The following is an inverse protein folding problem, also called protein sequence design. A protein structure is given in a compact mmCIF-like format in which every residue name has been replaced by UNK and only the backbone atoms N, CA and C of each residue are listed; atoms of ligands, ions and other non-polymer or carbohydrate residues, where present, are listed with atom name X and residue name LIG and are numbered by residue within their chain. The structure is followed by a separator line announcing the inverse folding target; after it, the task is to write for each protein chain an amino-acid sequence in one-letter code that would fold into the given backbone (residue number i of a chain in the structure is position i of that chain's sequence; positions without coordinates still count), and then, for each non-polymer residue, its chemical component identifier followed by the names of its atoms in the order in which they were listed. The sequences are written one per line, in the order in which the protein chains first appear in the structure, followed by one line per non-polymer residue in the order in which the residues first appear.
data_IF_407584474052
#
_entry.id   IF_407584474052
#
_cell.length_a   1.000
_cell.length_b   1.000
_cell.length_c   1.000
_cell.angle_alpha   90.00
_cell.angle_beta   90.00
_cell.angle_gamma   90.00
#
_symmetry.space_group_name_H-M   'P 1'
#
loop_
_entity.id
_entity.type
_entity.pdbx_description
1 polymer ?
#
# COMPACT_ATOMS: atom_id res chain seq x y z
N UNK A 1 -58.67 -14.65 -9.52
CA UNK A 1 -58.00 -15.11 -8.53
C UNK A 1 -56.71 -16.15 -8.95
N UNK A 2 -55.77 -15.39 -9.71
CA UNK A 2 -54.68 -16.07 -10.35
C UNK A 2 -53.30 -16.47 -9.07
N UNK A 3 -52.68 -17.85 -9.15
CA UNK A 3 -52.08 -17.70 -8.65
C UNK A 3 -50.50 -17.80 -9.37
N UNK A 4 -49.95 -17.41 -9.16
CA UNK A 4 -48.48 -17.10 -9.87
C UNK A 4 -47.35 -17.06 -8.84
N UNK A 5 -46.16 -17.92 -9.01
CA UNK A 5 -45.32 -18.48 -8.14
C UNK A 5 -44.25 -17.12 -8.87
N UNK A 6 -43.67 -16.33 -7.49
CA UNK A 6 -42.63 -15.36 -8.65
C UNK A 6 -41.43 -15.25 -8.94
N UNK A 7 -40.64 -14.84 -9.49
CA UNK A 7 -39.26 -14.82 -10.04
C UNK A 7 -38.50 -13.75 -8.73
N UNK A 8 -37.73 -15.03 -8.14
CA UNK A 8 -36.66 -13.91 -6.97
C UNK A 8 -35.43 -13.79 -8.16
N UNK A 9 -36.01 -12.43 -8.79
CA UNK A 9 -34.26 -12.10 -9.53
C UNK A 9 -33.63 -10.71 -9.15
N UNK A 10 -32.46 -11.15 -7.57
CA UNK A 10 -31.73 -10.56 -7.26
C UNK A 10 -30.95 -9.22 -7.83
N UNK A 11 -31.68 -8.02 -8.23
CA UNK A 11 -30.97 -7.01 -8.92
C UNK A 11 -29.80 -6.68 -8.47
N UNK A 12 -28.52 -7.53 -8.75
CA UNK A 12 -27.66 -6.72 -8.70
C UNK A 12 -26.78 -5.34 -9.20
N UNK A 13 -27.61 -4.61 -8.02
CA UNK A 13 -26.85 -3.10 -8.57
C UNK A 13 -25.61 -3.19 -8.20
N UNK A 14 -24.35 -3.22 -9.96
CA UNK A 14 -23.29 -2.64 -9.77
C UNK A 14 -22.72 -1.70 -9.04
N UNK A 15 -22.27 -1.37 -8.32
CA UNK A 15 -21.86 -0.42 -7.40
C UNK A 15 -20.28 -0.39 -7.82
N UNK A 16 -19.71 0.30 -8.45
CA UNK A 16 -18.30 0.18 -8.65
C UNK A 16 -17.64 0.66 -7.48
N UNK A 17 -16.86 -0.09 -7.47
CA UNK A 17 -15.87 0.32 -6.09
C UNK A 17 -15.09 1.48 -5.30
N UNK A 18 -15.26 2.63 -6.50
CA UNK A 18 -14.79 4.05 -6.38
C UNK A 18 -15.48 4.62 -5.62
N UNK A 19 -17.44 3.94 -4.88
CA UNK A 19 -18.47 4.79 -4.39
C UNK A 19 -18.49 3.78 -3.05
N UNK A 20 -18.06 2.95 -2.86
CA UNK A 20 -17.95 2.62 -1.77
C UNK A 20 -16.81 3.63 -0.82
N UNK A 21 -16.36 3.77 0.19
CA UNK A 21 -15.60 4.54 1.16
C UNK A 21 -14.34 3.25 0.80
N UNK A 22 -12.74 3.73 -0.01
CA UNK A 22 -11.75 2.79 0.09
C UNK A 22 -11.76 2.15 1.40
N UNK A 23 -11.80 0.57 1.86
CA UNK A 23 -11.76 0.04 2.62
C UNK A 23 -10.27 0.21 3.20
N UNK A 24 -9.40 0.63 2.45
CA UNK A 24 -8.17 0.77 2.79
C UNK A 24 -7.58 2.35 3.01
N UNK A 25 -8.78 2.65 4.43
CA UNK A 25 -7.95 3.43 5.31
C UNK A 25 -6.38 3.51 5.30
N UNK A 26 -5.52 4.52 4.91
CA UNK A 26 -4.30 4.70 5.60
C UNK A 26 -4.15 6.10 6.22
N UNK A 27 -2.95 5.58 7.19
CA UNK A 27 -2.57 6.81 8.02
C UNK A 27 -1.20 7.37 7.40
N UNK A 28 -1.09 8.48 7.12
CA UNK A 28 0.10 9.11 6.88
C UNK A 28 0.60 9.31 7.71
N UNK A 29 1.88 8.70 7.54
CA UNK A 29 2.92 8.59 8.24
C UNK A 29 3.97 9.95 8.39
N UNK A 30 4.34 10.50 7.64
CA UNK A 30 4.90 11.40 6.71
C UNK A 30 6.30 10.89 5.71
N UNK A 31 7.28 11.23 6.14
CA UNK A 31 8.45 11.22 5.13
C UNK A 31 9.60 10.84 6.03
N UNK A 32 10.70 9.59 5.72
CA UNK A 32 11.94 9.57 5.94
C UNK A 32 12.60 9.59 4.68
N UNK A 33 13.74 10.21 5.07
CA UNK A 33 15.21 10.44 4.79
C UNK A 33 16.19 9.14 5.36
N UNK A 34 16.12 8.24 3.76
CA UNK A 34 17.71 7.32 4.45
C UNK A 34 18.63 7.31 3.10
N UNK A 35 19.74 7.76 3.62
CA UNK A 35 21.00 7.51 2.00
C UNK A 35 20.79 8.60 1.06
N UNK A 36 20.36 9.40 1.92
CA UNK A 36 19.63 10.87 0.51
C UNK A 36 18.22 10.78 -0.32
N UNK A 37 17.78 9.41 0.15
CA UNK A 37 16.78 9.13 -0.90
C UNK A 37 15.19 9.18 -0.04
N UNK A 38 14.36 9.79 -0.44
CA UNK A 38 12.61 10.17 0.19
C UNK A 38 11.84 9.51 0.19
N UNK A 39 11.45 8.48 1.50
CA UNK A 39 10.13 8.11 1.58
C UNK A 39 9.32 7.95 1.67
N UNK A 40 8.07 8.61 1.42
CA UNK A 40 6.69 8.76 2.34
C UNK A 40 6.07 7.51 2.64
N UNK A 41 5.90 7.34 4.22
CA UNK A 41 5.23 6.03 4.71
C UNK A 41 3.84 6.37 5.03
N UNK A 42 3.19 5.49 4.88
CA UNK A 42 2.01 5.33 5.25
C UNK A 42 1.22 3.90 6.03
N UNK A 43 1.06 3.97 6.87
CA UNK A 43 0.24 2.59 7.40
C UNK A 43 -1.37 2.31 6.68
N UNK A 44 -1.54 1.07 6.32
CA UNK A 44 -2.95 0.26 6.23
C UNK A 44 -3.62 0.18 7.58
N UNK A 45 -4.76 0.94 7.61
CA UNK A 45 -5.43 0.51 9.16
C UNK A 45 -5.99 -0.96 8.74
N UNK A 46 -6.25 -1.48 7.62
CA UNK A 46 -6.70 -2.76 7.73
C UNK A 46 -5.97 -3.61 8.73
N UNK A 47 -4.78 -4.02 8.22
CA UNK A 47 -3.97 -4.67 8.38
C UNK A 47 -2.93 -4.54 9.24
N UNK A 48 -2.34 -2.97 9.03
CA UNK A 48 -1.74 -2.45 10.03
C UNK A 48 -0.07 -2.64 8.96
N UNK A 49 0.00 -3.07 7.59
CA UNK A 49 1.18 -2.71 6.15
C UNK A 49 1.91 -1.47 6.42
N UNK A 50 3.15 -1.39 6.19
CA UNK A 50 3.70 0.08 6.13
C UNK A 50 3.67 -0.03 4.52
N UNK A 51 3.97 0.49 4.14
CA UNK A 51 3.92 1.58 2.33
C UNK A 51 5.05 2.26 2.14
N UNK A 52 5.80 2.41 1.45
CA UNK A 52 6.92 2.92 1.22
C UNK A 52 7.13 3.53 0.13
N UNK A 53 6.67 4.51 -0.56
CA UNK A 53 6.56 5.49 -1.85
C UNK A 53 7.89 6.23 -1.79
N UNK A 54 8.53 5.60 -3.00
CA UNK A 54 10.05 6.32 -3.49
C UNK A 54 9.81 7.68 -3.89
N UNK A 55 10.08 8.55 -3.55
CA UNK A 55 9.43 9.83 -3.82
C UNK A 55 10.72 10.67 -4.78
N UNK A 56 12.01 10.28 -3.78
CA UNK A 56 13.40 11.12 -4.97
C UNK A 56 13.83 9.98 -5.70
N UNK A 57 12.93 8.56 -5.75
CA UNK A 57 13.78 7.47 -6.78
C UNK A 57 13.70 7.81 -8.21
N UNK A 58 14.36 7.26 -8.95
CA UNK A 58 14.43 7.31 -10.74
C UNK A 58 12.97 6.85 -10.84
N UNK A 59 12.39 5.86 -10.52
CA UNK A 59 11.00 5.15 -11.03
C UNK A 59 9.72 6.02 -10.10
N UNK A 60 9.23 6.65 -10.82
CA UNK A 60 7.92 7.50 -10.15
C UNK A 60 6.72 6.42 -9.88
N UNK A 61 6.50 6.49 -8.59
CA UNK A 61 5.48 5.90 -8.01
C UNK A 61 5.70 4.20 -7.94
N UNK A 62 7.20 4.05 -7.86
CA UNK A 62 7.70 2.87 -7.23
C UNK A 62 8.27 3.18 -5.64
N UNK A 63 7.89 1.51 -5.42
CA UNK A 63 8.28 1.46 -3.37
C UNK A 63 7.79 0.22 -3.35
N UNK A 64 7.60 -0.20 -2.09
CA UNK A 64 7.64 -1.44 -1.68
C UNK A 64 6.38 -1.62 -0.31
N UNK A 65 6.04 -2.53 0.20
CA UNK A 65 5.72 -3.15 1.25
C UNK A 65 6.04 -3.57 2.16
N UNK A 66 5.71 -3.84 3.58
CA UNK A 66 6.19 -4.77 4.64
C UNK A 66 4.67 -4.80 5.54
N UNK A 67 4.38 -6.53 5.94
CA UNK A 67 3.43 -6.59 6.48
C UNK A 67 3.43 -6.07 7.86
N UNK A 68 2.43 -5.48 8.27
CA UNK A 68 3.00 -5.01 9.87
C UNK A 68 1.66 -5.95 10.98
N UNK A 69 1.86 -5.45 11.84
CA UNK A 69 0.81 -5.42 13.05
C UNK A 69 -0.29 -4.57 13.28
N UNK A 70 -0.61 -4.95 14.67
CA UNK A 70 -1.84 -3.70 15.48
C UNK A 70 -0.61 -2.88 16.07
N UNK A 71 0.21 -3.27 16.43
CA UNK A 71 1.05 -2.39 17.65
C UNK A 71 2.31 -1.08 16.16
N UNK A 72 2.35 -0.10 16.95
CA UNK A 72 3.18 1.01 16.17
C UNK A 72 4.22 0.79 16.37
N UNK A 73 5.33 0.91 15.42
CA UNK A 73 6.93 0.76 14.84
C UNK A 73 7.50 2.03 14.94
N UNK A 74 8.91 2.20 15.13
CA UNK A 74 9.83 3.52 15.94
C UNK A 74 10.64 3.39 14.76
N UNK A 75 10.75 5.14 14.34
CA UNK A 75 11.44 5.33 13.12
C UNK A 75 12.48 4.07 12.64
N UNK A 76 13.56 4.02 13.66
CA UNK A 76 15.14 2.84 13.03
C UNK A 76 14.51 1.60 12.63
N UNK A 77 12.64 1.28 12.21
CA UNK A 77 12.67 0.13 11.88
C UNK A 77 11.96 0.81 10.63
N UNK A 78 11.86 1.78 9.83
CA UNK A 78 11.08 2.56 8.55
C UNK A 78 12.95 2.40 7.77
N UNK A 79 14.00 2.78 8.56
CA UNK A 79 15.18 3.20 8.49
C UNK A 79 15.41 2.10 7.93
N UNK A 80 15.58 0.63 8.46
CA UNK A 80 16.15 -0.63 8.30
C UNK A 80 15.39 -1.04 7.10
N UNK A 81 14.40 -0.81 6.86
CA UNK A 81 13.45 -1.56 6.03
C UNK A 81 13.77 -0.66 4.79
N UNK A 82 13.69 0.24 4.61
CA UNK A 82 14.38 1.22 3.53
C UNK A 82 15.94 0.70 2.84
N UNK A 83 16.65 0.69 3.99
CA UNK A 83 18.07 0.05 3.83
C UNK A 83 18.17 -0.98 2.84
N UNK A 84 17.57 -1.57 3.61
CA UNK A 84 17.66 -3.35 3.07
C UNK A 84 16.79 -3.29 1.63
N UNK A 85 15.77 -2.18 1.36
CA UNK A 85 15.47 -2.84 -0.13
C UNK A 85 16.42 -1.73 -1.23
N UNK A 86 16.98 -0.67 -0.69
CA UNK A 86 17.63 -0.49 -1.55
C UNK A 86 19.18 -1.02 -1.62
N UNK A 87 19.58 -1.77 -0.71
CA UNK A 87 20.61 -2.85 -1.13
C UNK A 87 20.10 -3.81 -1.98
N UNK A 88 19.32 -3.67 -2.11
CA UNK A 88 18.57 -4.83 -3.75
C UNK A 88 18.51 -3.97 -4.54
N UNK A 89 18.55 -2.70 -4.42
CA UNK A 89 18.23 -1.74 -6.33
C UNK A 89 19.43 -2.19 -6.87
N UNK A 90 19.53 -2.17 -8.01
CA UNK A 90 20.08 -2.20 -9.20
C UNK A 90 20.25 -0.32 -9.47
N UNK A 91 21.33 -0.01 -9.66
CA UNK A 91 21.96 1.69 -9.46
C UNK A 91 21.13 1.67 -11.06
N UNK A 92 21.70 0.85 -11.75
CA UNK A 92 21.21 1.34 -13.58
C UNK A 92 19.65 1.17 -14.14
N UNK A 93 19.47 0.64 -13.41
CA UNK A 93 17.51 0.72 -13.95
C UNK A 93 16.69 1.23 -12.25
N UNK A 94 16.97 1.22 -11.35
CA UNK A 94 16.28 1.75 -10.73
C UNK A 94 15.56 0.81 -9.74
N UNK A 95 15.26 -0.45 -9.98
CA UNK A 95 14.71 -1.98 -9.78
C UNK A 95 15.51 -2.53 -9.21
N UNK A 96 14.61 -3.37 -7.89
CA UNK A 96 15.13 -4.37 -7.72
C UNK A 96 15.53 -5.44 -8.53
N UNK A 97 17.37 -5.97 -8.50
CA UNK A 97 17.93 -6.75 -9.17
C UNK A 97 17.24 -8.28 -8.25
N UNK A 98 16.49 -8.95 -9.74
CA UNK A 98 16.59 -10.34 -9.30
C UNK A 98 17.58 -11.19 -8.81
N UNK A 99 17.45 -12.15 -8.40
CA UNK A 99 18.36 -13.48 -7.98
C UNK A 99 18.93 -14.02 -9.59
#
# INVERSE_FOLDING_TARGET
MTSDAGPSDDAWVYVPSSALPDPETYTDLGAVIVDGETFGVRRRESDGSHHYNWISGPNPGYGFSVSGGGAPVGEEWHVRAIRDFLAGIDPATGYLSGP
#
